data_IF_564450531722
#
_entry.id   IF_564450531722
#
_cell.length_a   1.000
_cell.length_b   1.000
_cell.length_c   1.000
_cell.angle_alpha   90.00
_cell.angle_beta   90.00
_cell.angle_gamma   90.00
#
_symmetry.space_group_name_H-M   'P 1'
#
loop_
_entity.id
_entity.type
_entity.pdbx_description
1 polymer ?
#
# COMPACT_ATOMS: atom_id res chain seq x y z
N UNK A 1 15.94 7.16 30.24
CA UNK A 1 14.61 7.39 30.02
C UNK A 1 14.10 7.76 28.50
N UNK A 2 13.95 6.07 28.29
CA UNK A 2 13.26 6.25 26.77
C UNK A 2 12.26 7.56 26.86
N UNK A 3 12.32 8.36 26.06
CA UNK A 3 11.37 9.23 25.47
C UNK A 3 10.16 8.80 25.04
N UNK A 4 9.19 9.09 25.61
CA UNK A 4 8.13 8.67 24.86
C UNK A 4 7.86 9.48 23.36
N UNK A 5 8.12 8.70 22.78
CA UNK A 5 7.75 9.53 21.24
C UNK A 5 6.94 10.46 21.03
N UNK A 6 5.73 10.13 21.67
CA UNK A 6 4.68 10.92 21.50
C UNK A 6 4.85 12.51 22.12
N UNK A 7 5.63 12.26 23.64
CA UNK A 7 5.34 13.49 23.81
C UNK A 7 6.47 14.48 23.58
N UNK A 8 7.64 13.96 22.36
CA UNK A 8 8.22 14.73 21.28
C UNK A 8 7.62 15.58 20.30
N UNK A 9 6.86 15.31 20.08
CA UNK A 9 6.24 15.50 18.75
C UNK A 9 5.61 16.90 18.95
N UNK A 10 5.58 17.89 17.94
CA UNK A 10 5.44 19.13 17.79
C UNK A 10 3.59 19.31 17.86
N UNK A 11 3.15 19.80 18.24
CA UNK A 11 1.78 20.45 17.82
C UNK A 11 1.35 20.30 16.71
N UNK A 12 0.33 19.49 16.59
CA UNK A 12 -0.04 19.05 14.87
C UNK A 12 -1.97 18.99 14.94
N UNK A 13 -2.35 20.06 14.58
CA UNK A 13 -3.78 20.17 14.62
C UNK A 13 -4.48 19.12 13.92
N UNK A 14 -4.27 19.01 12.57
CA UNK A 14 -4.91 18.12 11.87
C UNK A 14 -4.50 16.77 11.84
N UNK A 15 -4.61 15.77 12.43
CA UNK A 15 -4.14 14.46 13.07
C UNK A 15 -5.32 13.23 12.28
N UNK A 16 -6.33 13.82 11.27
CA UNK A 16 -6.89 13.05 10.44
C UNK A 16 -7.56 11.86 11.19
N UNK A 17 -8.42 11.22 10.40
CA UNK A 17 -9.20 10.16 11.25
C UNK A 17 -8.30 9.27 11.75
N UNK A 18 -9.04 9.28 13.22
CA UNK A 18 -8.27 8.24 14.54
C UNK A 18 -9.39 7.31 14.46
N UNK A 19 -9.03 6.05 15.22
CA UNK A 19 -9.52 5.19 15.62
C UNK A 19 -11.06 4.74 15.08
N UNK A 20 -10.88 4.07 13.47
CA UNK A 20 -12.16 3.87 12.19
C UNK A 20 -11.90 2.44 12.88
N UNK A 21 -13.63 1.62 12.40
CA UNK A 21 -13.46 0.19 13.37
C UNK A 21 -12.45 -0.13 12.34
N UNK A 22 -11.93 -1.19 12.83
CA UNK A 22 -11.12 -2.84 12.19
C UNK A 22 -12.09 -3.53 11.64
N UNK A 23 -11.54 -4.23 10.41
CA UNK A 23 -12.09 -4.74 9.30
C UNK A 23 -11.32 -6.06 9.18
N UNK A 24 -11.94 -7.52 9.16
CA UNK A 24 -11.09 -8.46 8.82
C UNK A 24 -11.76 -9.66 7.76
N UNK A 25 -11.01 -9.89 6.73
CA UNK A 25 -11.57 -10.71 5.84
C UNK A 25 -11.74 -12.05 6.47
N UNK A 26 -12.60 -12.87 6.53
CA UNK A 26 -12.93 -14.41 7.05
C UNK A 26 -11.50 -15.11 6.21
N UNK A 27 -11.00 -16.82 7.35
CA UNK A 27 -10.07 -17.23 6.58
C UNK A 27 -9.59 -17.11 5.35
N UNK A 28 -10.99 -17.71 4.41
CA UNK A 28 -11.09 -18.54 2.89
C UNK A 28 -10.90 -17.29 1.92
N UNK A 29 -11.13 -16.07 2.72
CA UNK A 29 -11.37 -14.67 1.76
C UNK A 29 -9.98 -14.26 1.29
N UNK A 30 -9.38 -14.12 2.88
CA UNK A 30 -8.10 -13.93 3.34
C UNK A 30 -7.10 -14.61 2.35
N UNK A 31 -7.34 -16.06 2.36
CA UNK A 31 -6.50 -16.98 1.99
C UNK A 31 -5.98 -16.94 0.07
N UNK A 32 -7.32 -17.08 -0.43
CA UNK A 32 -7.47 -16.17 -2.05
C UNK A 32 -6.96 -15.08 -2.21
N UNK A 33 -7.29 -13.94 -1.34
CA UNK A 33 -6.43 -12.54 -1.43
C UNK A 33 -4.81 -12.60 -1.15
N UNK A 34 -4.22 -13.34 -0.47
CA UNK A 34 -2.83 -13.95 -0.21
C UNK A 34 -2.35 -14.59 -1.84
N UNK A 35 -3.01 -15.38 -1.81
CA UNK A 35 -2.52 -16.57 -3.29
C UNK A 35 -2.47 -15.16 -4.09
N UNK A 36 -3.58 -14.00 -4.55
CA UNK A 36 -3.55 -13.45 -5.66
C UNK A 36 -2.40 -12.12 -5.67
N UNK A 37 -2.24 -12.04 -4.00
CA UNK A 37 -0.68 -11.18 -4.03
C UNK A 37 0.49 -11.99 -4.51
N UNK A 38 0.61 -13.05 -4.44
CA UNK A 38 1.82 -13.68 -4.89
C UNK A 38 1.92 -13.80 -6.41
N UNK A 39 0.41 -13.92 -6.94
CA UNK A 39 0.54 -14.10 -8.05
C UNK A 39 0.62 -12.63 -9.22
N UNK A 40 1.02 -11.35 -8.58
CA UNK A 40 0.99 -10.28 -8.32
C UNK A 40 2.43 -9.86 -8.52
N UNK A 41 3.35 -10.61 -7.66
CA UNK A 41 4.23 -10.34 -6.97
C UNK A 41 5.13 -10.88 -8.26
N UNK A 42 4.76 -11.98 -8.63
CA UNK A 42 5.70 -13.30 -9.42
C UNK A 42 5.62 -12.65 -10.74
N UNK A 43 4.61 -11.86 -11.36
CA UNK A 43 4.43 -11.26 -12.18
C UNK A 43 5.09 -9.67 -12.67
N UNK A 44 5.04 -8.86 -11.61
CA UNK A 44 5.92 -7.85 -11.38
C UNK A 44 7.11 -7.79 -11.44
N UNK A 45 7.65 -6.69 -12.62
CA UNK A 45 8.99 -6.43 -12.63
C UNK A 45 9.69 -5.60 -11.54
N UNK A 46 9.01 -4.86 -10.45
CA UNK A 46 9.75 -3.54 -10.30
C UNK A 46 8.24 -3.05 -9.23
N UNK A 47 8.49 -4.45 -8.09
CA UNK A 47 7.80 -4.61 -6.77
C UNK A 47 8.15 -3.74 -5.81
N UNK A 48 7.32 -2.59 -5.37
CA UNK A 48 7.90 -1.07 -4.33
C UNK A 48 6.51 -1.31 -3.19
N UNK A 49 7.62 -1.30 -1.90
CA UNK A 49 6.80 -1.81 -0.94
C UNK A 49 6.38 -0.16 -0.10
N UNK A 50 5.64 0.05 0.97
CA UNK A 50 5.01 1.39 1.48
C UNK A 50 4.75 0.98 2.90
N UNK A 51 5.88 0.80 3.75
CA UNK A 51 4.96 0.63 5.56
C UNK A 51 4.66 2.12 6.14
N UNK A 52 4.20 1.56 7.11
CA UNK A 52 3.78 2.53 8.22
C UNK A 52 3.68 1.72 9.71
N UNK A 53 3.04 2.37 10.29
CA UNK A 53 3.74 2.03 12.08
C UNK A 53 2.55 0.94 12.17
N UNK A 54 1.79 -0.12 11.21
CA UNK A 54 0.79 -0.74 11.66
C UNK A 54 1.89 -2.29 11.35
N UNK A 55 2.86 -1.87 11.13
CA UNK A 55 4.05 -3.26 10.75
C UNK A 55 5.03 -3.44 12.39
N UNK A 56 4.80 -2.67 12.71
CA UNK A 56 5.53 -2.51 14.22
C UNK A 56 4.75 -2.68 15.56
N UNK A 57 2.93 -3.02 15.26
CA UNK A 57 2.49 -3.05 16.34
C UNK A 57 2.73 -4.26 17.06
N UNK A 58 2.64 -5.02 16.21
CA UNK A 58 3.19 -6.56 16.75
C UNK A 58 4.53 -6.93 17.68
N UNK A 59 5.27 -5.33 17.43
CA UNK A 59 6.98 -5.55 18.22
C UNK A 59 6.71 -4.74 19.58
N UNK A 60 5.17 -4.44 19.79
CA UNK A 60 4.97 -3.39 21.06
C UNK A 60 4.98 -2.11 20.68
N UNK A 61 5.09 -1.53 19.51
CA UNK A 61 5.34 0.01 19.14
C UNK A 61 3.65 0.58 19.05
N UNK A 62 3.12 1.42 19.40
CA UNK A 62 1.76 1.12 19.30
C UNK A 62 1.56 2.13 17.36
N UNK A 63 0.80 1.98 16.85
CA UNK A 63 0.51 2.95 15.68
C UNK A 63 0.40 4.37 15.97
N UNK A 64 -0.27 5.15 15.25
CA UNK A 64 -0.63 6.63 15.15
C UNK A 64 -2.04 6.46 15.63
N UNK A 65 -3.19 5.49 14.57
CA UNK A 65 -4.48 5.88 14.29
C UNK A 65 -5.39 4.78 14.55
N UNK A 66 -4.88 3.55 14.79
CA UNK A 66 -5.58 2.60 15.48
C UNK A 66 -6.11 2.55 16.40
N UNK A 67 -7.13 1.65 16.82
CA UNK A 67 -8.13 1.25 17.96
C UNK A 67 -7.22 2.55 19.35
N UNK A 68 -5.92 1.72 19.66
CA UNK A 68 -5.27 2.19 20.30
C UNK A 68 -4.10 3.39 20.04
N UNK A 69 -4.10 4.02 19.46
CA UNK A 69 -3.36 4.70 18.23
C UNK A 69 -3.05 5.48 19.36
N UNK A 70 -1.62 6.09 18.74
CA UNK A 70 -0.97 7.49 19.88
C UNK A 70 -2.11 8.86 19.45
N UNK A 71 -2.69 9.05 18.29
CA UNK A 71 -3.36 10.00 18.14
C UNK A 71 -4.47 9.59 18.47
N UNK A 72 -5.36 8.31 18.45
CA UNK A 72 -6.50 7.95 18.53
C UNK A 72 -6.73 8.46 20.85
N UNK A 73 -5.63 7.77 21.23
CA UNK A 73 -5.43 8.09 22.37
C UNK A 73 -5.82 9.52 22.82
N UNK A 74 -4.56 10.40 22.31
CA UNK A 74 -4.64 11.73 22.67
C UNK A 74 -5.91 12.73 22.34
N UNK A 75 -7.11 11.59 21.39
CA UNK A 75 -8.11 12.12 21.61
C UNK A 75 -9.08 11.66 22.11
N UNK A 76 -9.02 11.31 23.04
CA UNK A 76 -9.56 10.12 24.42
C UNK A 76 -9.31 10.80 25.64
N UNK A 77 -8.04 12.00 25.62
CA UNK A 77 -7.50 11.99 26.87
C UNK A 77 -6.88 10.98 27.51
N UNK A 78 -6.35 10.14 26.93
CA UNK A 78 -5.34 8.98 27.41
C UNK A 78 -4.54 9.10 26.34
N UNK A 79 -3.45 8.44 27.24
CA UNK A 79 -1.63 7.69 26.80
C UNK A 79 -1.80 6.63 26.24
N UNK A 80 -0.78 6.87 25.23
CA UNK A 80 -0.79 5.06 24.96
C UNK A 80 0.26 4.61 25.31
N UNK A 81 0.18 3.31 25.42
CA UNK A 81 0.63 2.06 25.69
C UNK A 81 1.70 1.50 25.09
N UNK A 82 3.00 1.39 25.48
CA UNK A 82 4.25 0.84 24.76
C UNK A 82 4.66 -0.20 25.72
N UNK A 83 4.79 -1.17 25.17
CA UNK A 83 5.24 -2.85 25.35
C UNK A 83 6.44 -3.11 25.09
N UNK A 84 7.47 -2.33 24.84
CA UNK A 84 9.44 -1.92 24.37
C UNK A 84 9.44 -0.36 24.25
N UNK A 85 10.86 -0.53 24.73
CA UNK A 85 11.57 0.57 24.07
C UNK A 85 12.07 0.60 22.09
N UNK A 86 12.40 1.33 22.12
CA UNK A 86 12.67 1.31 20.83
C UNK A 86 13.95 0.32 20.55
N UNK A 87 14.81 0.51 21.35
CA UNK A 87 16.24 0.29 21.47
C UNK A 87 15.94 -1.69 21.67
N UNK A 88 14.85 -2.13 22.51
CA UNK A 88 14.31 -3.54 23.09
C UNK A 88 13.70 -4.12 21.63
N UNK A 89 13.35 -2.95 20.96
CA UNK A 89 12.07 -3.49 20.03
C UNK A 89 12.81 -4.49 18.91
N UNK A 90 12.22 -5.49 18.25
CA UNK A 90 12.82 -6.52 18.02
C UNK A 90 11.67 -6.26 16.20
N UNK A 91 12.73 -6.63 14.94
CA UNK A 91 11.95 -6.78 13.64
C UNK A 91 10.90 -7.79 13.92
N UNK A 92 9.63 -7.28 13.03
CA UNK A 92 8.48 -8.43 13.30
C UNK A 92 9.06 -9.19 12.36
N UNK A 93 8.00 -10.56 12.13
CA UNK A 93 7.84 -11.10 10.97
C UNK A 93 7.94 -10.70 9.47
N UNK A 94 7.10 -9.67 9.40
CA UNK A 94 7.12 -8.77 8.12
C UNK A 94 7.81 -7.99 7.87
N UNK A 95 8.66 -7.56 8.72
CA UNK A 95 10.37 -6.91 8.63
C UNK A 95 10.87 -7.60 8.37
N UNK A 96 11.20 -8.88 8.50
CA UNK A 96 12.14 -9.97 7.99
C UNK A 96 11.68 -10.37 6.83
N UNK A 97 10.63 -10.74 6.64
CA UNK A 97 10.10 -11.18 5.07
C UNK A 97 10.63 -9.81 4.08
N UNK A 98 10.02 -8.45 4.26
CA UNK A 98 10.90 -7.99 3.44
C UNK A 98 13.04 -7.60 2.87
N UNK A 99 13.01 -8.15 4.14
CA UNK A 99 14.44 -8.43 4.17
C UNK A 99 14.62 -9.35 2.88
N UNK A 100 13.84 -10.64 3.21
CA UNK A 100 14.00 -11.74 1.97
C UNK A 100 13.59 -11.75 0.38
N UNK A 101 12.91 -11.07 0.53
CA UNK A 101 12.61 -10.53 -0.56
C UNK A 101 12.93 -9.77 -1.59
N UNK A 102 13.65 -8.67 -0.84
CA UNK A 102 14.89 -7.95 -1.13
C UNK A 102 16.24 -8.55 -1.71
N UNK A 103 16.65 -9.87 -0.83
CA UNK A 103 17.43 -10.16 -1.14
C UNK A 103 17.69 -11.80 -2.67
N UNK A 104 16.08 -11.94 -3.13
CA UNK A 104 15.89 -12.99 -3.76
C UNK A 104 15.24 -11.96 -4.85
N UNK A 105 15.62 -10.60 -4.49
CA UNK A 105 15.40 -9.64 -5.82
C UNK A 105 13.86 -9.75 -6.08
N UNK A 106 12.87 -9.79 -5.47
CA UNK A 106 11.78 -9.69 -5.99
C UNK A 106 10.89 -7.85 -5.59
N UNK A 107 11.82 -7.55 -4.20
CA UNK A 107 11.89 -6.69 -3.66
C UNK A 107 12.79 -5.13 -4.24
N UNK A 108 12.61 -4.29 -5.16
CA UNK A 108 13.26 -3.49 -5.54
C UNK A 108 13.25 -2.62 -5.24
N UNK A 109 12.29 -1.84 -4.08
CA UNK A 109 12.66 -0.47 -3.30
C UNK A 109 11.51 -0.33 -2.24
N UNK A 110 11.82 -0.06 -1.04
CA UNK A 110 11.33 -0.12 0.46
C UNK A 110 11.26 1.58 0.96
N UNK A 111 9.90 1.93 0.71
CA UNK A 111 9.49 3.33 1.40
C UNK A 111 8.90 3.40 2.49
N UNK A 112 9.40 3.66 3.52
CA UNK A 112 8.74 3.81 5.31
C UNK A 112 8.55 5.42 5.69
N UNK A 113 7.24 5.40 6.30
CA UNK A 113 6.91 6.08 7.11
C UNK A 113 7.43 5.92 8.72
N UNK A 114 8.01 5.13 8.86
CA UNK A 114 8.12 4.86 10.14
C UNK A 114 9.50 5.68 10.65
N UNK A 115 9.36 5.67 12.10
CA UNK A 115 10.71 6.33 12.48
C UNK A 115 11.22 5.24 13.06
N UNK A 116 10.70 4.20 13.89
CA UNK A 116 11.38 3.54 14.76
C UNK A 116 12.91 2.50 14.39
N UNK A 117 13.13 2.64 13.06
CA UNK A 117 14.31 2.46 12.90
C UNK A 117 14.75 0.53 12.64
N UNK A 118 13.44 0.07 12.41
CA UNK A 118 13.59 -1.62 12.34
C UNK A 118 13.58 -2.04 11.43
N UNK A 119 13.67 -1.23 9.98
CA UNK A 119 13.77 -1.83 8.82
C UNK A 119 15.01 -1.72 8.72
N UNK A 120 16.14 -0.35 9.27
CA UNK A 120 17.64 -0.79 9.04
C UNK A 120 17.79 -1.69 10.26
N UNK A 121 17.81 -1.68 11.28
CA UNK A 121 18.00 -3.03 12.32
C UNK A 121 17.58 -4.36 11.71
N UNK A 122 16.58 -4.35 10.99
CA UNK A 122 16.52 -6.34 10.40
C UNK A 122 17.53 -6.28 9.34
N UNK A 123 18.38 -4.85 8.74
CA UNK A 123 19.73 -5.37 8.64
C UNK A 123 19.21 -5.45 6.90
N UNK A 124 18.19 -4.93 6.76
CA UNK A 124 17.41 -4.24 5.21
C UNK A 124 18.72 -3.24 4.87
N UNK A 125 19.19 -3.23 3.38
CA UNK A 125 19.85 -2.31 2.43
C UNK A 125 19.39 -0.87 2.39
N UNK A 126 20.30 -0.10 3.00
CA UNK A 126 20.22 1.41 3.11
C UNK A 126 20.08 2.42 1.69
N UNK A 127 20.84 1.79 0.73
CA UNK A 127 20.51 1.83 -0.44
C UNK A 127 19.41 1.34 -1.35
N UNK A 128 18.14 0.67 -0.68
CA UNK A 128 17.07 0.61 -1.39
C UNK A 128 16.17 0.54 -0.52
N UNK A 129 16.31 1.65 0.29
CA UNK A 129 15.37 2.20 1.83
C UNK A 129 15.08 3.54 1.25
N UNK A 130 13.65 4.13 1.55
CA UNK A 130 13.59 5.34 1.68
C UNK A 130 12.99 5.26 3.38
N UNK A 131 12.94 6.36 3.94
CA UNK A 131 12.84 6.89 5.63
C UNK A 131 12.31 8.31 5.59
N UNK A 132 11.21 8.53 5.26
CA UNK A 132 10.46 9.90 4.50
C UNK A 132 10.09 10.34 6.02
N UNK A 133 10.03 9.95 7.01
CA UNK A 133 9.41 10.61 8.28
C UNK A 133 10.44 11.12 9.10
N UNK A 134 12.18 10.12 9.00
CA UNK A 134 13.23 10.23 9.04
C UNK A 134 13.64 8.77 10.37
N UNK A 135 14.59 8.82 10.94
CA UNK A 135 14.55 6.86 12.06
C UNK A 135 15.18 8.12 13.55
N UNK A 136 15.14 7.71 14.11
CA UNK A 136 14.89 8.11 15.58
C UNK A 136 16.62 7.19 16.08
N UNK A 137 16.83 6.67 15.13
CA UNK A 137 19.02 6.12 15.69
C UNK A 137 19.43 7.09 14.63
N UNK A 138 18.88 7.67 13.89
CA UNK A 138 19.51 8.47 12.49
C UNK A 138 19.36 9.79 12.67
N UNK A 139 20.91 10.45 12.87
CA UNK A 139 20.85 11.97 12.69
C UNK A 139 22.01 12.28 11.38
N UNK A 140 21.83 13.28 10.90
CA UNK A 140 22.15 13.89 10.05
C UNK A 140 23.16 15.02 10.02
N UNK A 141 24.06 15.22 9.54
CA UNK A 141 24.67 16.32 9.19
C UNK A 141 23.93 17.62 8.30
N UNK A 142 23.87 18.69 8.90
CA UNK A 142 23.35 20.04 8.38
C UNK A 142 24.04 20.20 7.37
N UNK A 143 25.55 20.23 7.22
CA UNK A 143 25.84 20.87 6.47
C UNK A 143 26.44 19.96 5.00
N UNK A 144 26.73 18.29 5.84
CA UNK A 144 27.58 17.63 4.17
C UNK A 144 26.56 16.40 3.75
N UNK A 145 25.36 16.37 4.84
CA UNK A 145 23.90 15.98 4.29
C UNK A 145 24.60 14.02 4.76
N UNK A 146 25.66 13.59 5.39
CA UNK A 146 26.24 12.72 5.36
C UNK A 146 25.30 11.84 6.81
N UNK A 147 24.30 10.85 7.16
CA UNK A 147 24.16 10.22 7.70
C UNK A 147 24.44 9.14 8.67
N UNK A 148 24.11 9.57 10.27
CA UNK A 148 25.23 8.41 10.92
C UNK A 148 24.02 7.41 12.03
N UNK A 149 24.06 6.40 11.33
CA UNK A 149 23.04 5.35 12.41
C UNK A 149 23.69 4.81 13.47
N UNK A 150 22.84 5.30 14.94
CA UNK A 150 23.40 5.05 16.57
C UNK A 150 22.74 3.66 16.82
N UNK A 151 23.08 2.92 17.66
CA UNK A 151 22.69 2.01 18.45
C UNK A 151 21.69 2.70 19.96
N UNK A 152 21.38 3.79 19.91
CA UNK A 152 20.46 4.30 20.49
C UNK A 152 19.81 5.21 19.78
N UNK A 153 18.53 5.57 20.19
CA UNK A 153 17.76 6.90 19.99
C UNK A 153 18.69 8.07 19.84
N UNK A 154 18.26 9.03 19.19
CA UNK A 154 19.12 10.08 18.54
C UNK A 154 18.19 10.74 19.65
N UNK A 155 18.16 11.82 21.06
CA UNK A 155 17.65 12.29 21.46
C UNK A 155 16.78 13.55 21.19
N UNK A 156 16.91 14.26 20.24
CA UNK A 156 15.87 15.43 19.71
C UNK A 156 14.95 14.77 18.27
N UNK A 157 14.23 15.48 18.34
CA UNK A 157 13.30 15.15 16.97
C UNK A 157 13.05 16.37 17.00
N UNK A 158 12.50 16.69 15.32
CA UNK A 158 12.32 17.89 14.58
C UNK A 158 13.10 18.51 14.01
N UNK A 159 14.26 17.79 13.34
CA UNK A 159 15.56 18.32 12.91
C UNK A 159 16.76 18.93 13.93
N UNK A 160 16.20 19.02 14.78
CA UNK A 160 16.83 20.02 16.14
C UNK A 160 18.17 19.12 16.46
N UNK A 161 19.48 20.64 16.40
CA UNK A 161 20.74 19.73 16.18
C UNK A 161 20.88 18.51 17.64
N UNK A 162 22.08 17.75 17.56
CA UNK A 162 22.10 16.93 18.25
C UNK A 162 23.30 17.20 19.13
N UNK A 163 24.00 17.99 18.69
CA UNK A 163 25.15 18.06 19.87
C UNK A 163 26.59 17.76 18.77
N UNK A 164 26.41 16.67 18.15
CA UNK A 164 27.64 15.89 17.58
C UNK A 164 27.73 16.20 16.33
N UNK A 165 29.67 16.22 15.81
CA UNK A 165 29.75 16.58 14.62
C UNK A 165 30.19 15.97 13.52
N UNK A 166 30.15 16.18 12.06
CA UNK A 166 29.97 15.70 11.14
C UNK A 166 31.61 14.74 10.57
N UNK A 167 32.28 14.07 10.19
CA UNK A 167 33.17 13.23 9.71
C UNK A 167 33.39 13.12 8.49
N UNK A 168 32.26 13.53 7.70
CA UNK A 168 32.46 13.06 6.08
C UNK A 168 32.19 14.21 5.40
N UNK A 169 32.81 13.66 3.86
CA UNK A 169 32.42 14.69 2.72
C UNK A 169 31.98 14.31 1.72
N UNK A 170 30.21 14.92 1.42
CA UNK A 170 29.42 14.10 0.41
C UNK A 170 28.52 13.14 0.16
N UNK A 171 27.47 13.11 0.19
CA UNK A 171 26.42 12.11 -0.40
C UNK A 171 25.14 12.55 -1.24
N UNK A 172 24.27 11.77 -2.28
CA UNK A 172 23.43 12.06 -3.22
C UNK A 172 22.24 11.24 -2.66
N UNK A 173 21.05 11.61 -3.47
CA UNK A 173 19.63 11.30 -3.25
C UNK A 173 18.91 10.56 -4.18
N UNK A 174 17.49 9.93 -3.97
CA UNK A 174 16.75 8.62 -4.20
C UNK A 174 15.80 9.12 -5.81
N UNK A 175 15.23 8.00 -6.76
CA UNK A 175 14.92 8.41 -7.77
C UNK A 175 13.67 6.90 -7.88
N UNK A 176 13.64 6.50 -7.41
CA UNK A 176 13.03 5.11 -7.19
C UNK A 176 11.70 4.80 -7.47
N UNK A 177 10.47 5.28 -6.84
CA UNK A 177 9.40 5.58 -6.68
C UNK A 177 8.36 5.34 -8.14
N UNK A 178 8.81 5.99 -9.48
CA UNK A 178 8.38 6.01 -10.70
C UNK A 178 8.38 5.33 -11.48
N UNK A 179 9.05 3.94 -11.58
CA UNK A 179 8.85 2.97 -12.16
C UNK A 179 8.72 1.73 -11.75
N UNK A 180 7.72 1.65 -10.78
CA UNK A 180 7.56 0.17 -10.24
C UNK A 180 5.66 0.12 -11.02
N UNK A 181 5.86 -0.85 -11.54
CA UNK A 181 4.48 -1.72 -11.74
C UNK A 181 3.54 -2.41 -11.20
N UNK A 182 4.13 -2.77 -9.41
CA UNK A 182 3.51 -3.25 -8.30
C UNK A 182 4.03 -1.88 -7.06
N UNK A 183 2.71 -1.44 -6.75
CA UNK A 183 3.05 -1.08 -4.95
C UNK A 183 2.01 -2.25 -4.32
N UNK A 184 2.58 -1.92 -3.18
CA UNK A 184 2.44 -2.65 -1.81
C UNK A 184 2.22 -1.68 -0.88
N UNK A 185 1.00 -1.76 -0.21
CA UNK A 185 0.98 -0.51 1.19
C UNK A 185 0.43 -1.62 2.38
N UNK A 186 1.72 -1.49 3.45
CA UNK A 186 1.31 -2.60 4.98
C UNK A 186 1.27 -1.26 6.03
N UNK A 187 0.60 -1.91 6.65
CA UNK A 187 -0.29 -1.02 7.66
C UNK A 187 0.31 0.48 7.80
N UNK A 188 -0.52 1.56 6.81
CA UNK A 188 -0.10 2.50 6.46
C UNK A 188 -1.67 3.11 6.01
N UNK A 189 -2.31 3.75 7.10
CA UNK A 189 -3.64 4.50 6.69
C UNK A 189 -3.62 4.99 5.51
N UNK A 190 -2.39 5.73 4.91
CA UNK A 190 -2.26 6.66 3.55
C UNK A 190 -2.94 7.85 4.12
N UNK A 191 -3.09 8.50 5.21
CA UNK A 191 -3.38 9.54 5.30
C UNK A 191 -2.22 11.02 5.13
N UNK A 192 -1.36 10.89 5.41
CA UNK A 192 -0.33 11.83 5.41
C UNK A 192 0.54 12.18 4.09
N UNK A 193 0.31 13.22 3.77
CA UNK A 193 1.19 13.90 2.23
C UNK A 193 2.98 14.36 2.53
N UNK A 194 3.52 14.08 1.59
CA UNK A 194 3.22 13.12 0.49
C UNK A 194 3.25 11.49 0.54
N UNK A 195 4.09 10.94 1.42
CA UNK A 195 4.18 9.72 1.72
C UNK A 195 3.11 9.07 1.08
N UNK A 196 1.44 9.36 1.99
CA UNK A 196 0.87 7.99 1.37
C UNK A 196 0.24 8.59 0.41
N UNK A 197 0.61 9.56 -0.58
CA UNK A 197 -0.09 9.76 -1.79
C UNK A 197 1.16 8.74 -3.03
N UNK A 198 2.13 8.56 -2.78
CA UNK A 198 3.08 7.83 -3.59
C UNK A 198 3.10 6.73 -4.01
N UNK A 199 2.16 5.96 -3.43
CA UNK A 199 1.33 4.45 -3.93
C UNK A 199 0.81 4.57 -5.33
N UNK A 200 -0.22 6.02 -5.30
CA UNK A 200 -0.71 6.42 -6.25
C UNK A 200 -0.18 6.77 -7.91
N UNK A 201 1.21 6.71 -7.64
CA UNK A 201 1.90 7.27 -8.55
C UNK A 201 2.58 6.00 -9.57
N UNK A 202 2.00 4.82 -9.09
CA UNK A 202 2.07 3.44 -9.91
C UNK A 202 1.10 3.79 -10.82
N UNK A 203 -0.31 3.57 -9.77
CA UNK A 203 -1.88 3.57 -10.86
C UNK A 203 -1.27 4.73 -11.77
N UNK A 204 -1.16 5.87 -11.41
CA UNK A 204 -0.91 6.62 -12.88
C UNK A 204 -0.36 6.21 -14.03
N UNK A 205 0.54 5.09 -14.20
CA UNK A 205 1.46 4.19 -14.74
C UNK A 205 0.94 3.24 -15.31
N UNK A 206 -0.23 2.90 -15.00
CA UNK A 206 -1.20 1.16 -15.30
C UNK A 206 -0.45 0.15 -14.32
N UNK A 207 0.17 0.71 -13.48
CA UNK A 207 0.70 -0.50 -12.72
C UNK A 207 -0.31 -0.65 -11.59
N UNK A 208 -0.40 -2.04 -10.88
CA UNK A 208 -1.07 -2.01 -9.80
C UNK A 208 -0.80 -1.76 -8.37
N UNK A 209 -1.61 -1.66 -7.69
CA UNK A 209 -1.78 -1.11 -6.42
C UNK A 209 -2.66 -2.05 -5.26
N UNK A 210 -1.42 -2.65 -4.36
CA UNK A 210 -2.29 -3.71 -3.01
C UNK A 210 -2.22 -2.67 -1.70
N UNK A 211 -3.44 -2.87 -1.61
CA UNK A 211 -3.34 -2.59 -0.02
C UNK A 211 -3.91 -3.91 1.51
N UNK A 212 -2.92 -3.21 2.41
CA UNK A 212 -2.91 -4.55 3.26
C UNK A 212 -2.46 -3.44 4.42
N UNK A 213 -4.11 -3.63 5.37
CA UNK A 213 -4.60 -3.17 6.17
C UNK A 213 -5.64 -3.03 6.63
N UNK A 214 -5.82 -3.49 8.26
CA UNK A 214 -6.97 -3.16 9.25
C UNK A 214 -7.65 -2.46 8.94
N UNK A 215 -7.40 -1.18 9.06
CA UNK A 215 -8.85 0.17 8.38
C UNK A 215 -8.42 0.57 7.77
N UNK A 216 -9.76 1.07 7.07
CA UNK A 216 -9.84 2.05 6.15
C UNK A 216 -8.99 2.88 5.57
N UNK A 217 -8.26 2.53 4.39
CA UNK A 217 -7.41 4.10 4.11
C UNK A 217 -7.63 5.01 3.37
N UNK A 218 -6.70 5.67 3.18
CA UNK A 218 -7.46 7.11 2.05
C UNK A 218 -7.97 6.62 0.77
N UNK A 219 -7.21 5.65 0.44
CA UNK A 219 -6.72 5.30 -1.08
C UNK A 219 -7.66 4.13 -1.23
N UNK A 220 -8.31 3.09 -0.63
CA UNK A 220 -9.15 2.31 -0.82
C UNK A 220 -9.58 2.02 -2.35
N UNK A 221 -10.25 2.85 -2.70
CA UNK A 221 -10.68 2.93 -3.94
C UNK A 221 -10.04 2.65 -5.27
N UNK A 222 -8.69 3.36 -4.95
CA UNK A 222 -7.83 3.12 -6.11
C UNK A 222 -7.10 1.72 -5.76
N UNK A 223 -7.39 0.80 -4.64
CA UNK A 223 -6.29 -0.52 -4.90
C UNK A 223 -7.07 -1.64 -6.08
N UNK A 224 -6.55 -2.26 -6.69
CA UNK A 224 -6.57 -3.43 -7.17
C UNK A 224 -7.10 -4.73 -6.66
N UNK A 225 -5.99 -4.44 -5.24
CA UNK A 225 -6.36 -5.69 -4.19
C UNK A 225 -6.66 -5.00 -2.98
N UNK A 226 -7.44 -4.74 -1.93
CA UNK A 226 -7.51 -4.84 -0.35
C UNK A 226 -7.56 -5.76 0.01
N UNK A 227 -6.78 -6.17 1.16
CA UNK A 227 -6.63 -7.32 2.37
C UNK A 227 -6.40 -6.59 3.64
N UNK A 228 -8.01 -6.97 4.41
CA UNK A 228 -8.25 -6.65 5.75
C UNK A 228 -7.54 -7.68 6.27
N UNK A 229 -6.23 -7.86 7.25
CA UNK A 229 -5.82 -8.66 8.07
C UNK A 229 -4.24 -7.93 8.72
N UNK A 230 -4.30 -9.14 9.73
CA UNK A 230 -2.43 -8.65 10.44
C UNK A 230 -1.91 -8.83 9.20
N UNK A 231 -0.95 -7.88 8.81
CA UNK A 231 0.11 -7.67 8.02
C UNK A 231 1.25 -9.27 8.22
N UNK A 232 1.24 -9.63 9.56
CA UNK A 232 2.88 -10.63 9.79
C UNK A 232 1.83 -11.94 9.03
N UNK A 233 0.40 -12.10 9.32
CA UNK A 233 -0.03 -13.44 8.86
C UNK A 233 -0.15 -13.70 7.28
N UNK A 234 -0.68 -11.99 6.61
CA UNK A 234 -0.30 -12.31 5.46
C UNK A 234 0.79 -12.11 5.32
N UNK A 235 1.80 -11.73 5.03
CA UNK A 235 3.40 -11.68 4.69
C UNK A 235 3.88 -12.94 4.83
N UNK A 236 3.26 -13.48 6.31
CA UNK A 236 3.93 -15.42 6.28
C UNK A 236 3.09 -16.12 5.26
N UNK A 237 1.84 -15.86 5.03
CA UNK A 237 1.36 -16.52 3.99
C UNK A 237 1.81 -16.80 2.47
N UNK A 238 2.01 -15.34 2.55
CA UNK A 238 2.93 -14.65 0.99
C UNK A 238 4.24 -15.24 0.75
N UNK A 239 5.17 -15.43 1.77
CA UNK A 239 6.44 -16.16 1.65
C UNK A 239 6.39 -17.10 1.68
N UNK A 240 5.41 -18.43 1.94
CA UNK A 240 5.03 -19.38 1.77
C UNK A 240 4.40 -19.89 0.34
N UNK A 241 3.80 -18.90 -0.02
CA UNK A 241 2.93 -18.74 -1.59
C UNK A 241 4.57 -18.92 -2.75
N UNK A 242 5.65 -18.15 -2.19
CA UNK A 242 6.51 -17.60 -2.90
C UNK A 242 7.90 -18.35 -2.39
N UNK A 243 7.42 -19.45 -1.63
CA UNK A 243 8.49 -20.66 -1.33
C UNK A 243 9.92 -20.06 -0.69
N UNK A 244 9.42 -19.12 0.02
CA UNK A 244 10.94 -18.49 0.06
C UNK A 244 10.68 -18.73 2.22
N UNK A 245 11.74 -19.27 2.73
CA UNK A 245 11.52 -18.52 4.32
C UNK A 245 11.86 -17.57 4.95
N UNK A 246 11.42 -16.33 5.85
CA UNK A 246 11.27 -15.96 6.69
C UNK A 246 12.60 -15.53 7.72
N UNK A 247 13.94 -14.97 7.16
CA UNK A 247 15.22 -14.76 7.89
C UNK A 247 14.91 -14.83 9.31
N UNK A 248 16.09 -15.61 10.10
CA UNK A 248 16.24 -15.57 11.30
C UNK A 248 16.80 -13.98 11.94
N UNK A 249 16.18 -13.17 13.17
CA UNK A 249 17.07 -12.26 13.09
C UNK A 249 18.11 -12.35 14.56
N UNK A 250 19.20 -12.05 13.92
CA UNK A 250 21.03 -12.66 14.50
C UNK A 250 21.15 -10.91 15.62
N UNK A 251 19.88 -9.86 15.61
CA UNK A 251 19.96 -8.22 16.47
C UNK A 251 20.27 -7.55 15.32
N UNK A 252 20.83 -5.86 16.32
CA UNK A 252 20.41 -5.32 14.96
C UNK A 252 22.37 -5.15 14.27
N UNK A 253 21.94 -4.96 13.05
CA UNK A 253 23.04 -5.03 11.97
C UNK A 253 22.45 -4.06 11.10
N UNK A 254 23.79 -3.05 10.75
CA UNK A 254 23.43 -2.28 9.32
C UNK A 254 23.95 -2.45 8.40
N UNK A 255 23.20 -2.39 7.16
CA UNK A 255 23.47 -2.55 5.68
C UNK A 255 23.82 -1.58 5.09
N UNK A 256 24.60 -0.72 4.45
CA UNK A 256 24.81 0.13 3.86
C UNK A 256 24.30 0.48 2.27
N UNK A 257 24.26 -0.94 1.27
CA UNK A 257 24.39 -1.08 0.55
C UNK A 257 24.00 -2.84 0.23
N UNK A 258 23.14 -2.35 -0.58
CA UNK A 258 22.83 -4.07 -1.50
C UNK A 258 23.14 -5.40 -1.53
N UNK A 259 23.27 -6.35 -1.16
CA UNK A 259 24.52 -7.19 -2.17
C UNK A 259 23.51 -7.91 -2.90
N UNK A 260 24.15 -8.97 -4.03
CA UNK A 260 24.19 -9.27 -5.21
C UNK A 260 22.92 -10.14 -5.27
N UNK A 261 21.71 -10.56 -5.54
CA UNK A 261 20.47 -11.12 -5.42
C UNK A 261 21.19 -12.43 -4.92
N UNK A 262 20.14 -13.05 -4.50
CA UNK A 262 20.51 -14.98 -3.94
C UNK A 262 19.54 -15.14 -4.88
N UNK A 263 19.69 -16.69 -5.26
CA UNK A 263 19.03 -17.71 -6.00
C UNK A 263 17.55 -17.72 -5.65
N UNK A 264 16.65 -17.32 -6.32
CA UNK A 264 15.17 -17.69 -6.05
C UNK A 264 14.34 -19.19 -6.97
N UNK A 265 13.19 -19.36 -5.64
CA UNK A 265 12.32 -20.43 -6.47
C UNK A 265 11.82 -20.17 -8.17
N UNK A 266 11.66 -21.30 -8.80
CA UNK A 266 11.47 -21.00 -10.06
C UNK A 266 9.73 -20.31 -9.95
N UNK A 267 9.47 -19.23 -10.63
CA UNK A 267 8.56 -18.66 -11.22
C UNK A 267 7.39 -20.35 -10.91
N UNK A 268 5.94 -20.15 -10.11
CA UNK A 268 4.73 -21.39 -10.41
C UNK A 268 4.67 -21.81 -11.73
N UNK A 269 4.85 -22.49 -12.41
CA UNK A 269 3.90 -23.17 -13.45
C UNK A 269 2.58 -22.50 -13.82
N UNK A 270 1.93 -21.64 -14.89
CA UNK A 270 0.70 -21.15 -15.03
C UNK A 270 -0.19 -22.84 -14.52
N UNK A 271 -0.90 -22.70 -13.60
CA UNK A 271 -1.90 -23.91 -13.55
C UNK A 271 -2.19 -24.29 -15.21
N UNK A 272 -2.18 -25.71 -15.56
CA UNK A 272 -2.97 -26.07 -17.24
C UNK A 272 -4.27 -25.25 -17.11
N UNK A 273 -4.30 -24.94 -18.27
CA UNK A 273 -5.95 -24.27 -17.89
C UNK A 273 -7.35 -25.70 -18.37
N UNK A 274 -8.24 -25.48 -17.36
CA UNK A 274 -9.26 -26.48 -17.15
C UNK A 274 -9.64 -26.95 -18.54
N UNK A 275 -9.55 -28.22 -18.71
CA UNK A 275 -9.43 -28.66 -20.02
C UNK A 275 -11.35 -28.01 -20.62
N UNK A 276 -11.46 -28.35 -22.05
CA UNK A 276 -12.76 -28.06 -22.12
C UNK A 276 -13.74 -29.51 -21.47
N UNK A 277 -14.27 -28.78 -20.77
CA UNK A 277 -15.27 -29.93 -20.29
C UNK A 277 -16.32 -30.69 -21.82
N UNK A 278 -15.84 -31.74 -21.34
CA UNK A 278 -16.44 -32.89 -23.16
C UNK A 278 -18.23 -32.10 -22.78
N UNK A 279 -18.54 -31.76 -23.63
CA UNK A 279 -20.04 -31.20 -24.02
C UNK A 279 -20.40 -32.76 -24.38
N UNK A 280 -21.69 -33.35 -23.40
CA UNK A 280 -22.38 -34.98 -23.25
C UNK A 280 -22.78 -34.88 -24.54
N UNK A 281 -22.77 -35.81 -25.23
CA UNK A 281 -22.44 -36.58 -26.59
C UNK A 281 -24.15 -36.55 -27.02
N UNK A 282 -23.95 -35.74 -28.33
CA UNK A 282 -25.17 -35.39 -28.67
C UNK A 282 -25.79 -36.51 -29.43
N UNK A 283 -27.32 -36.37 -28.97
CA UNK A 283 -27.88 -37.67 -29.23
C UNK A 283 -27.92 -37.58 -30.74
N UNK A 284 -27.76 -38.96 -31.77
CA UNK A 284 -27.58 -38.81 -32.57
C UNK A 284 -29.51 -38.82 -33.34
N UNK A 285 -29.62 -37.93 -33.89
CA UNK A 285 -30.90 -37.90 -34.59
C UNK A 285 -31.06 -38.87 -35.77
N UNK A 286 -31.68 -40.04 -35.48
CA UNK A 286 -31.98 -41.05 -36.48
C UNK A 286 -32.37 -40.32 -38.36
N UNK A 287 -31.73 -41.14 -38.85
CA UNK A 287 -32.06 -40.48 -40.29
C UNK A 287 -33.61 -39.87 -41.16
N UNK A 288 -34.45 -39.06 -41.33
CA UNK A 288 -35.55 -38.75 -42.17
C UNK A 288 -34.73 -39.30 -43.68
N UNK A 289 -35.81 -39.81 -44.65
CA UNK A 289 -35.25 -40.03 -45.87
C UNK A 289 -35.11 -38.54 -47.03
N UNK A 290 -34.44 -38.96 -48.14
CA UNK A 290 -34.72 -38.12 -49.03
C UNK A 290 -36.11 -37.66 -50.12
N UNK A 291 -36.21 -36.55 -50.39
CA UNK A 291 -37.39 -35.94 -51.32
C UNK A 291 -37.53 -36.65 -52.52
N UNK A 292 -38.71 -36.87 -52.97
CA UNK A 292 -38.88 -36.40 -54.47
C UNK A 292 -40.17 -34.94 -54.65
N UNK A 293 -39.34 -34.24 -55.66
CA UNK A 293 -40.10 -33.52 -57.15
C UNK A 293 -40.84 -33.14 -56.87
N UNK A 294 -41.09 -31.06 -57.27
CA UNK A 294 -42.17 -30.51 -58.24
C UNK A 294 -42.80 -30.61 -58.63
N UNK A 295 -43.97 -29.83 -59.04
CA UNK A 295 -44.54 -28.36 -59.24
C UNK A 295 -45.63 -27.93 -59.19
N UNK A 296 -45.46 -26.31 -59.22
CA UNK A 296 -46.21 -25.26 -59.00
C UNK A 296 -47.82 -25.61 -59.75
N UNK A 297 -48.72 -24.43 -59.43
CA UNK A 297 -48.71 -23.02 -59.16
C UNK A 297 -49.89 -22.63 -58.03
N UNK A 298 -50.59 -21.36 -58.47
CA UNK A 298 -50.55 -20.11 -57.74
C UNK A 298 -50.79 -19.27 -57.23
N UNK A 299 -50.15 -18.11 -56.68
CA UNK A 299 -50.52 -16.20 -56.59
C UNK A 299 -51.77 -16.60 -55.52
N UNK A 300 -51.87 -15.31 -54.27
CA UNK A 300 -51.26 -13.91 -54.50
C UNK A 300 -52.26 -13.83 -53.20
N UNK A 301 -52.34 -12.29 -52.65
CA UNK A 301 -51.33 -11.19 -52.67
C UNK A 301 -50.86 -10.65 -51.33
N UNK A 302 -50.59 -9.71 -51.60
CA UNK A 302 -50.04 -8.37 -50.21
C UNK A 302 -51.15 -7.71 -49.20
N UNK A 303 -51.07 -7.83 -47.44
CA UNK A 303 -52.18 -6.55 -47.42
C UNK A 303 -51.54 -5.59 -46.25
N UNK A 304 -50.91 -4.53 -45.99
CA UNK A 304 -50.64 -3.51 -45.28
C UNK A 304 -51.28 -3.14 -44.44
N UNK A 305 -50.88 -2.95 -42.98
CA UNK A 305 -51.41 -1.37 -42.34
C UNK A 305 -51.05 -1.31 -40.81
N UNK A 306 -49.80 0.01 -41.40
CA UNK A 306 -50.14 1.24 -40.75
C UNK A 306 -50.31 1.44 -39.28
N UNK A 307 -50.24 1.96 -38.11
CA UNK A 307 -50.60 2.81 -37.25
C UNK A 307 -49.71 3.10 -36.48
N UNK A 308 -49.22 4.61 -36.46
CA UNK A 308 -49.02 5.21 -35.16
C UNK A 308 -48.58 5.26 -34.03
N UNK A 309 -47.52 5.56 -33.10
CA UNK A 309 -47.08 5.98 -31.66
C UNK A 309 -48.51 6.71 -30.95
N UNK A 310 -47.68 6.95 -29.47
CA UNK A 310 -47.18 7.83 -28.88
C UNK A 310 -46.32 7.56 -27.25
N UNK A 311 -45.06 8.11 -27.62
CA UNK A 311 -44.58 8.80 -26.89
C UNK A 311 -44.23 9.25 -25.34
N UNK A 312 -42.78 9.09 -25.13
CA UNK A 312 -42.79 9.21 -23.79
C UNK A 312 -42.65 10.25 -23.06
N UNK A 313 -42.22 10.70 -21.73
CA UNK A 313 -42.53 11.83 -20.64
C UNK A 313 -40.76 12.12 -20.46
N UNK A 314 -40.06 13.13 -21.06
CA UNK A 314 -39.14 13.56 -20.24
C UNK A 314 -39.07 14.17 -19.17
N UNK A 315 -37.79 13.64 -18.23
CA UNK A 315 -37.84 14.13 -17.07
C UNK A 315 -36.81 15.59 -16.81
N UNK A 316 -37.26 17.01 -16.45
CA UNK A 316 -36.89 18.24 -16.48
C UNK A 316 -35.42 18.25 -15.49
N UNK A 317 -34.46 18.91 -15.88
CA UNK A 317 -33.01 19.12 -15.34
C UNK A 317 -33.69 20.44 -14.41
N UNK A 318 -33.34 20.01 -13.13
CA UNK A 318 -33.65 21.36 -12.27
C UNK A 318 -31.74 22.05 -12.53
N UNK A 319 -32.45 23.39 -12.65
CA UNK A 319 -31.04 24.69 -12.46
C UNK A 319 -30.50 25.08 -11.20
N UNK A 320 -28.85 25.03 -11.41
CA UNK A 320 -28.03 25.07 -10.93
C UNK A 320 -27.72 26.89 -10.42
N UNK A 321 -27.42 27.54 -9.12
CA UNK A 321 -27.57 28.68 -9.40
C UNK A 321 -26.23 29.16 -9.42
N UNK A 322 -25.84 30.34 -10.13
CA UNK A 322 -24.61 31.06 -10.44
C UNK A 322 -24.25 31.54 -8.99
N UNK A 323 -22.80 31.62 -8.93
CA UNK A 323 -22.14 32.48 -7.86
C UNK A 323 -22.04 33.60 -7.67
N UNK A 324 -22.23 34.43 -6.34
CA UNK A 324 -22.54 35.56 -6.09
C UNK A 324 -20.58 36.45 -6.48
N UNK A 325 -20.76 37.48 -6.42
CA UNK A 325 -19.42 37.82 -6.34
C UNK A 325 -19.25 38.35 -4.76
N UNK A 326 -17.78 38.01 -4.85
CA UNK A 326 -16.34 38.40 -3.73
C UNK A 326 -16.82 39.80 -3.23
N UNK A 327 -16.82 40.03 -2.13
CA UNK A 327 -16.30 41.29 -1.77
C UNK A 327 -14.89 41.77 -2.06
N UNK A 328 -15.01 43.35 -2.09
CA UNK A 328 -13.77 43.80 -2.18
C UNK A 328 -13.06 43.96 -0.92
N UNK A 329 -12.18 43.64 -1.18
CA UNK A 329 -10.72 43.76 -0.18
C UNK A 329 -10.66 45.72 -0.02
N UNK A 330 -10.89 45.62 1.23
CA UNK A 330 -10.84 47.01 1.86
C UNK A 330 -8.98 47.36 1.69
N UNK A 331 -8.28 48.31 1.32
CA UNK A 331 -6.82 48.58 1.46
C UNK A 331 -7.09 49.14 3.53
N UNK A 332 -6.48 48.53 3.82
CA UNK A 332 -5.50 49.36 4.97
C UNK A 332 -4.82 50.81 4.72
N UNK A 333 -5.38 51.48 4.97
CA UNK A 333 -4.49 52.82 4.96
C UNK A 333 -3.35 53.27 6.16
N UNK A 334 -2.04 53.15 5.64
CA UNK A 334 -1.49 53.32 6.89
C UNK A 334 -1.47 54.71 7.16
N UNK A 335 -1.90 55.35 8.51
CA UNK A 335 -1.58 56.90 8.76
C UNK A 335 -0.76 56.66 9.61
N UNK A 336 0.33 58.04 9.50
CA UNK A 336 1.27 57.89 9.48
C UNK A 336 1.45 58.80 11.49
N UNK A 337 2.56 58.28 12.28
CA UNK A 337 2.90 59.20 13.40
C UNK A 337 3.05 58.18 14.32
#
# INVERSE_FOLDING_TARGET
MSVNYAAGLSPYADKGKCGLPEIFDPPEELAWKVRELARLVWESSNVVFHTGAGISTASGIPDFRGPYGVWTMEERGLAPKFDTTFESARPTRTHMALVQLERVGLLRFLVSQNVDGLHVRSGFPRDKLAELHGNMFVEECVKCKTQYVRDTVVGTMGLKATGRLCSVAKARGLRACRTADLSVTLGTSLQIRPSGNLPLATKRRGGRLVIVNLQPTKHDRHADLRIHGYVDDVMTQLMEHLGLEVPAWAGPRVLERALPPLPRPPKPEPAPKPEPKEEPPARLNGAAPAHPKREEPPAEPCAQHHGSQPASPKRERRDSPAPRPTPKRLRAEAAPS
#
